data_IF_032965210796
#
_entry.id   IF_032965210796
#
_cell.length_a   1.000
_cell.length_b   1.000
_cell.length_c   1.000
_cell.angle_alpha   90.00
_cell.angle_beta   90.00
_cell.angle_gamma   90.00
#
_symmetry.space_group_name_H-M   'P 1'
#
loop_
_entity.id
_entity.type
_entity.pdbx_description
1 polymer ?
#
# COMPACT_ATOMS: atom_id res chain seq x y z
N UNK A 1 -45.88 4.74 34.77
CA UNK A 1 -44.06 4.55 34.53
C UNK A 1 -43.72 4.44 33.22
N UNK A 2 -42.95 5.07 32.18
CA UNK A 2 -42.84 4.64 30.62
C UNK A 2 -41.06 3.81 31.24
N UNK A 3 -41.54 2.31 30.63
CA UNK A 3 -40.05 1.72 30.35
C UNK A 3 -39.65 1.70 28.90
N UNK A 4 -38.21 2.98 29.13
CA UNK A 4 -37.01 2.96 28.04
C UNK A 4 -36.48 2.03 28.16
N UNK A 5 -36.73 1.53 27.08
CA UNK A 5 -35.84 0.04 26.19
C UNK A 5 -34.74 0.94 25.72
N UNK A 6 -33.39 1.09 26.09
CA UNK A 6 -32.09 1.27 25.84
C UNK A 6 -32.19 0.32 24.02
N UNK A 7 -31.80 0.66 22.93
CA UNK A 7 -31.33 -0.47 22.05
C UNK A 7 -29.89 -0.04 21.59
N UNK A 8 -29.28 -0.81 22.32
CA UNK A 8 -28.09 -0.94 21.78
C UNK A 8 -27.38 -1.33 20.70
N UNK A 9 -27.31 -0.57 19.31
CA UNK A 9 -26.43 -0.83 18.69
C UNK A 9 -24.82 -1.16 18.27
N UNK A 10 -25.02 -2.18 18.20
CA UNK A 10 -23.46 -3.17 18.55
C UNK A 10 -22.89 -2.48 17.31
N UNK A 11 -21.82 -1.67 16.73
CA UNK A 11 -21.22 -1.06 15.53
C UNK A 11 -20.21 -2.46 16.07
N UNK A 12 -20.34 -2.93 15.41
CA UNK A 12 -19.38 -4.49 15.07
C UNK A 12 -18.34 -3.02 13.96
N UNK A 13 -17.18 -2.90 14.14
CA UNK A 13 -15.88 -2.40 13.86
C UNK A 13 -15.22 -3.62 13.25
N UNK A 14 -15.43 -4.09 11.80
CA UNK A 14 -14.70 -5.16 11.75
C UNK A 14 -12.67 -4.85 11.53
N UNK A 15 -12.29 -5.63 12.44
CA UNK A 15 -10.82 -5.52 12.57
C UNK A 15 -10.48 -6.43 10.97
N UNK A 16 -10.61 -5.81 10.18
CA UNK A 16 -9.87 -6.17 8.83
C UNK A 16 -8.46 -7.52 8.78
N UNK A 17 -7.80 -7.05 9.84
CA UNK A 17 -6.18 -7.78 10.04
C UNK A 17 -6.59 -9.18 9.96
N UNK A 18 -7.54 -9.65 10.74
CA UNK A 18 -7.44 -11.31 11.50
C UNK A 18 -8.44 -11.82 10.63
N UNK A 19 -9.54 -11.45 9.94
CA UNK A 19 -10.19 -12.22 8.77
C UNK A 19 -9.24 -12.65 7.40
N UNK A 20 -8.35 -12.01 6.99
CA UNK A 20 -7.21 -12.05 5.89
C UNK A 20 -6.43 -13.26 5.50
N UNK A 21 -5.98 -13.28 7.34
CA UNK A 21 -5.09 -14.71 7.67
C UNK A 21 -6.03 -15.89 7.57
N UNK A 22 -7.20 -15.91 8.11
CA UNK A 22 -7.68 -17.18 7.96
C UNK A 22 -8.34 -17.65 6.92
N UNK A 23 -8.64 -16.55 5.96
CA UNK A 23 -9.15 -16.67 4.42
C UNK A 23 -7.88 -17.32 3.87
N UNK A 24 -6.57 -16.83 3.70
CA UNK A 24 -5.56 -17.18 2.97
C UNK A 24 -5.30 -18.61 2.95
N UNK A 25 -5.90 -19.08 4.55
CA UNK A 25 -5.21 -20.76 4.30
C UNK A 25 -6.37 -21.38 4.20
N UNK A 26 -7.67 -20.76 4.22
CA UNK A 26 -8.90 -21.64 3.44
C UNK A 26 -9.16 -21.40 1.73
N UNK A 27 -8.62 -20.59 1.29
CA UNK A 27 -8.05 -19.67 0.06
C UNK A 27 -7.14 -21.47 -0.59
N UNK A 28 -6.14 -21.38 -0.16
CA UNK A 28 -5.31 -22.42 -0.39
C UNK A 28 -5.13 -23.49 -0.65
N UNK A 29 -6.31 -23.81 0.36
CA UNK A 29 -6.72 -25.69 0.18
C UNK A 29 -7.73 -25.66 -0.44
N UNK A 30 -8.87 -25.22 -1.10
CA UNK A 30 -9.77 -25.25 -1.98
C UNK A 30 -9.02 -24.82 -3.54
N UNK A 31 -8.37 -24.08 -3.84
CA UNK A 31 -7.93 -23.60 -4.77
C UNK A 31 -6.83 -24.49 -5.05
N UNK A 32 -5.48 -25.02 -4.56
CA UNK A 32 -4.97 -26.01 -5.05
C UNK A 32 -5.15 -27.57 -5.33
N UNK A 33 -6.62 -27.70 -5.11
CA UNK A 33 -7.08 -28.80 -6.31
C UNK A 33 -7.49 -28.75 -7.49
N UNK A 34 -7.71 -27.52 -7.93
CA UNK A 34 -8.02 -27.22 -9.49
C UNK A 34 -7.35 -25.99 -9.93
N UNK A 35 -6.14 -25.53 -9.52
CA UNK A 35 -5.67 -24.60 -10.65
C UNK A 35 -4.36 -24.77 -9.76
N UNK A 36 -2.68 -24.98 -10.45
CA UNK A 36 -1.51 -24.88 -10.00
C UNK A 36 -1.24 -24.13 -8.93
N UNK A 37 -0.52 -24.75 -7.90
CA UNK A 37 -0.42 -23.54 -6.37
C UNK A 37 0.58 -22.47 -7.07
N UNK A 38 1.45 -22.02 -8.04
CA UNK A 38 1.70 -21.20 -8.37
C UNK A 38 0.92 -20.42 -8.89
N UNK A 39 -0.12 -20.23 -9.63
CA UNK A 39 -1.26 -19.15 -9.84
C UNK A 39 -1.90 -18.73 -8.74
N UNK A 40 -2.18 -19.66 -7.62
CA UNK A 40 -3.23 -19.31 -7.08
C UNK A 40 -2.44 -18.56 -6.02
N UNK A 41 -1.22 -18.72 -5.89
CA UNK A 41 -0.08 -18.04 -4.83
C UNK A 41 0.28 -16.39 -5.89
N UNK A 42 0.15 -16.47 -6.84
CA UNK A 42 0.48 -15.19 -7.42
C UNK A 42 -0.66 -14.50 -7.78
N UNK A 43 -1.80 -15.14 -7.53
CA UNK A 43 -3.48 -14.07 -7.48
C UNK A 43 -3.54 -13.76 -6.29
N UNK A 44 -3.04 -14.35 -5.23
CA UNK A 44 -3.93 -14.44 -3.63
C UNK A 44 -2.68 -13.36 -2.59
N UNK A 45 -1.29 -13.35 -3.11
CA UNK A 45 -0.02 -13.09 -2.01
C UNK A 45 -0.45 -11.46 -2.57
N UNK A 46 -0.46 -10.95 -1.53
CA UNK A 46 -0.42 -8.90 -1.56
C UNK A 46 0.94 -8.66 -2.11
N UNK A 47 0.96 -7.87 -2.97
CA UNK A 47 2.24 -7.36 -3.18
C UNK A 47 2.81 -5.99 -2.24
N UNK A 48 2.30 -5.46 -1.52
CA UNK A 48 3.10 -4.98 -0.33
C UNK A 48 1.99 -5.06 0.67
N UNK A 49 2.33 -5.00 1.73
CA UNK A 49 1.55 -4.91 3.51
C UNK A 49 1.73 -4.29 4.10
N UNK A 50 1.15 -3.83 5.26
CA UNK A 50 1.39 -3.00 6.70
C UNK A 50 0.70 -3.70 7.53
N UNK A 51 0.54 -3.76 8.70
CA UNK A 51 -0.09 -3.91 9.87
C UNK A 51 0.11 -3.87 11.32
N UNK A 52 -1.18 -3.61 12.19
CA UNK A 52 -1.03 -2.92 13.15
C UNK A 52 -0.61 -3.41 14.03
N UNK A 53 -0.75 -4.83 13.47
CA UNK A 53 0.18 -6.64 14.27
C UNK A 53 1.61 -5.95 14.63
N UNK A 54 2.26 -5.51 13.32
CA UNK A 54 3.70 -5.27 13.00
C UNK A 54 4.37 -3.53 13.71
N UNK A 55 3.12 -3.49 14.15
CA UNK A 55 3.78 -1.88 14.56
C UNK A 55 4.83 -2.04 15.67
N UNK A 56 5.65 -1.12 16.07
CA UNK A 56 6.55 -1.17 16.94
C UNK A 56 6.06 -0.28 18.21
N UNK A 57 5.71 -1.07 19.20
CA UNK A 57 4.70 -0.31 20.48
C UNK A 57 5.81 -0.76 21.48
N UNK A 58 6.57 -0.65 21.50
CA UNK A 58 8.18 -0.61 23.09
C UNK A 58 8.11 1.03 23.63
N UNK A 59 7.52 1.72 22.86
CA UNK A 59 7.64 3.12 23.66
C UNK A 59 6.62 4.39 22.85
N UNK A 60 4.89 3.49 23.19
CA UNK A 60 4.06 4.79 22.51
C UNK A 60 4.00 5.41 23.96
N UNK A 61 3.59 6.89 23.12
CA UNK A 61 3.86 7.65 24.27
C UNK A 61 2.47 8.52 24.85
N UNK A 62 2.04 8.54 25.43
CA UNK A 62 0.08 9.45 26.08
C UNK A 62 0.12 10.45 24.76
N UNK A 63 -1.23 10.38 24.58
CA UNK A 63 -1.70 11.73 23.61
C UNK A 63 -1.22 13.20 23.89
N UNK A 64 -0.97 13.18 25.27
CA UNK A 64 -0.48 14.48 26.01
C UNK A 64 0.92 14.51 25.95
N UNK A 65 1.64 13.67 24.90
CA UNK A 65 2.96 13.71 25.04
C UNK A 65 3.62 14.84 24.78
N UNK A 66 4.25 15.83 25.05
CA UNK A 66 4.76 16.85 24.34
C UNK A 66 3.21 17.80 23.99
N UNK A 67 2.50 17.78 24.69
CA UNK A 67 1.89 18.92 24.62
C UNK A 67 2.27 20.63 24.80
N UNK A 68 2.91 20.75 25.96
CA UNK A 68 3.45 22.46 26.48
C UNK A 68 4.81 22.62 25.58
N UNK A 69 5.30 21.48 24.96
CA UNK A 69 7.08 21.64 24.62
C UNK A 69 7.19 22.35 23.33
N UNK A 70 8.27 22.83 23.23
CA UNK A 70 8.65 23.85 22.37
C UNK A 70 9.52 22.69 21.29
N UNK A 71 8.81 22.84 19.97
CA UNK A 71 9.50 21.72 18.42
C UNK A 71 10.51 22.39 17.93
N UNK A 72 11.39 22.24 17.98
CA UNK A 72 12.64 22.47 17.00
C UNK A 72 12.14 21.69 15.91
N UNK A 73 12.12 22.96 14.05
CA UNK A 73 12.40 22.14 13.17
C UNK A 73 13.60 21.06 12.68
N UNK A 74 13.23 19.53 12.41
CA UNK A 74 13.81 18.79 12.23
C UNK A 74 15.34 19.22 11.30
N UNK A 75 14.93 20.03 9.98
CA UNK A 75 15.27 20.79 8.99
C UNK A 75 16.56 21.57 9.67
N UNK A 76 16.48 21.96 10.43
CA UNK A 76 17.09 23.02 11.21
C UNK A 76 18.47 22.80 12.06
N UNK A 77 18.00 21.34 12.12
CA UNK A 77 19.59 21.02 12.26
C UNK A 77 20.31 20.58 11.59
N UNK A 78 21.48 19.59 11.68
CA UNK A 78 22.59 19.54 10.77
C UNK A 78 22.44 17.90 10.42
N UNK A 79 21.97 18.09 8.79
CA UNK A 79 21.95 16.88 7.96
C UNK A 79 23.24 16.12 7.53
N UNK A 80 24.42 15.38 7.51
CA UNK A 80 24.61 14.56 7.24
C UNK A 80 24.12 13.47 6.01
N UNK A 81 24.57 13.09 4.73
CA UNK A 81 23.61 11.78 3.86
C UNK A 81 24.37 10.43 4.64
N UNK A 82 25.72 10.40 5.72
CA UNK A 82 26.31 9.30 6.20
C UNK A 82 25.94 9.06 7.73
N UNK A 83 25.27 10.42 8.10
CA UNK A 83 25.06 10.15 9.67
C UNK A 83 23.54 10.53 10.20
N UNK A 84 22.74 10.98 8.72
CA UNK A 84 21.35 11.15 9.24
C UNK A 84 21.83 12.71 9.81
N UNK A 85 20.40 13.16 10.31
CA UNK A 85 20.31 14.78 11.57
C UNK A 85 20.96 13.79 12.63
N UNK A 86 21.87 14.95 13.03
CA UNK A 86 22.77 14.68 14.68
C UNK A 86 21.86 15.57 15.59
N UNK A 87 20.54 14.70 16.48
CA UNK A 87 19.83 15.41 17.40
C UNK A 87 20.38 15.37 18.88
N UNK A 88 20.13 16.53 19.07
CA UNK A 88 20.10 16.39 20.69
C UNK A 88 19.01 16.34 21.72
N UNK A 89 19.11 15.62 22.74
CA UNK A 89 17.40 15.94 23.32
C UNK A 89 16.42 16.71 23.53
N UNK A 90 15.61 16.55 23.18
CA UNK A 90 14.15 18.09 23.02
C UNK A 90 13.12 17.15 22.21
N UNK A 91 12.23 18.36 21.47
CA UNK A 91 11.01 17.48 20.69
C UNK A 91 11.51 18.53 19.27
N UNK A 92 10.93 17.67 18.41
CA UNK A 92 11.27 17.78 16.79
C UNK A 92 9.79 17.81 16.03
N UNK A 93 9.94 18.75 15.15
CA UNK A 93 8.81 18.11 13.95
C UNK A 93 9.32 18.49 12.48
N UNK A 94 8.69 17.14 11.54
CA UNK A 94 9.25 17.54 10.20
C UNK A 94 7.64 16.94 9.63
N UNK A 95 7.90 17.83 8.45
CA UNK A 95 7.13 17.80 7.27
C UNK A 95 7.94 16.65 6.01
N UNK A 96 6.96 15.63 6.17
CA UNK A 96 6.96 14.46 5.14
C UNK A 96 6.25 14.26 4.07
N UNK A 97 6.79 13.83 2.87
CA UNK A 97 6.27 13.54 2.24
C UNK A 97 5.23 12.27 2.03
N UNK A 98 4.38 11.48 2.01
CA UNK A 98 3.98 10.54 2.00
C UNK A 98 3.09 9.64 0.96
N UNK A 99 3.47 8.00 0.57
CA UNK A 99 2.70 7.58 -0.51
C UNK A 99 1.39 6.46 0.60
N UNK A 100 0.44 6.88 -0.17
CA UNK A 100 -0.73 5.74 0.76
C UNK A 100 -0.34 4.13 0.05
N UNK A 101 -0.76 3.00 1.15
CA UNK A 101 -0.35 1.87 0.59
C UNK A 101 -1.86 1.39 0.12
N UNK A 102 -2.82 1.94 0.13
CA UNK A 102 -4.02 1.36 0.08
C UNK A 102 -4.95 2.27 -0.78
N UNK A 103 -5.34 2.23 -2.08
CA UNK A 103 -6.32 2.80 -3.12
C UNK A 103 -7.55 2.87 -2.74
N UNK A 104 -8.64 4.14 -2.70
CA UNK A 104 -9.77 3.99 -2.05
C UNK A 104 -10.38 3.93 -0.99
N UNK A 105 -9.48 4.40 0.03
CA UNK A 105 -9.44 3.99 1.60
C UNK A 105 -9.14 5.75 2.40
N UNK A 106 -9.91 6.30 3.35
CA UNK A 106 -10.24 7.68 3.70
C UNK A 106 -8.49 7.94 3.69
N UNK A 107 -8.42 9.17 3.04
CA UNK A 107 -6.93 9.88 3.34
C UNK A 107 -7.20 10.30 4.77
N UNK A 108 -5.68 10.12 5.30
CA UNK A 108 -5.40 10.39 6.56
C UNK A 108 -5.92 11.78 6.98
N UNK A 109 -6.45 11.84 8.18
CA UNK A 109 -6.88 13.32 8.43
C UNK A 109 -6.08 14.16 9.77
N UNK A 110 -6.52 15.11 10.12
CA UNK A 110 -5.36 15.92 10.95
C UNK A 110 -5.68 15.49 12.40
N UNK A 111 -4.50 15.01 12.98
CA UNK A 111 -4.65 14.73 14.52
C UNK A 111 -4.69 12.73 14.44
N UNK A 112 -4.09 11.97 13.52
CA UNK A 112 -4.22 11.05 13.15
C UNK A 112 -2.41 11.24 13.60
N UNK A 113 -2.53 9.62 14.77
CA UNK A 113 -1.09 9.44 15.11
C UNK A 113 -0.76 8.16 13.94
N UNK A 114 0.58 8.35 14.17
CA UNK A 114 1.30 6.76 12.95
C UNK A 114 1.92 6.53 14.25
N UNK A 115 1.93 4.48 13.96
CA UNK A 115 3.06 4.19 14.78
C UNK A 115 4.27 3.50 13.47
N UNK A 116 5.40 3.67 14.08
CA UNK A 116 6.24 2.75 12.33
C UNK A 116 5.78 1.70 12.54
N UNK A 117 5.68 0.79 11.35
CA UNK A 117 5.61 -0.43 11.22
C UNK A 117 6.34 -1.15 9.69
N UNK A 118 7.21 -1.87 9.69
CA UNK A 118 7.94 -2.52 8.32
C UNK A 118 7.31 -2.67 7.02
N UNK A 119 7.63 -2.14 6.16
CA UNK A 119 7.05 -2.78 4.92
C UNK A 119 7.30 -4.47 4.54
N UNK A 120 6.30 -4.80 4.67
CA UNK A 120 6.16 -6.27 3.99
C UNK A 120 5.53 -6.65 2.85
N UNK A 121 5.76 -7.84 2.02
CA UNK A 121 5.21 -8.31 0.69
C UNK A 121 6.39 -8.71 -0.21
N UNK A 122 5.79 -8.88 -1.26
CA UNK A 122 7.36 -9.29 -2.16
C UNK A 122 7.57 -8.06 -2.92
N UNK A 123 6.99 -7.12 -2.54
CA UNK A 123 7.92 -6.14 -3.54
C UNK A 123 7.43 -4.80 -2.80
N UNK A 124 7.91 -5.16 -1.76
CA UNK A 124 8.69 -4.29 -0.63
C UNK A 124 9.72 -3.75 -1.04
N UNK A 125 10.64 -4.39 -1.59
CA UNK A 125 12.49 -3.56 -2.27
C UNK A 125 11.92 -2.69 -3.58
N UNK A 126 10.76 -3.21 -4.25
CA UNK A 126 10.76 -2.32 -4.95
C UNK A 126 9.88 -1.25 -5.03
N UNK A 127 9.24 -0.77 -4.30
CA UNK A 127 8.75 0.25 -3.85
C UNK A 127 9.63 1.29 -2.86
N UNK A 128 10.44 0.68 -2.00
CA UNK A 128 11.33 0.95 -1.50
C UNK A 128 12.07 1.68 -2.60
N UNK A 129 13.31 1.28 -3.17
CA UNK A 129 13.99 1.58 -4.24
C UNK A 129 13.47 2.73 -4.95
N UNK A 130 11.59 2.37 -5.71
CA UNK A 130 11.10 3.63 -5.75
C UNK A 130 11.33 4.66 -5.67
N UNK A 131 10.45 5.26 -4.34
CA UNK A 131 10.94 6.14 -3.30
C UNK A 131 11.82 6.71 -3.09
N UNK A 132 12.82 5.66 -2.89
CA UNK A 132 14.45 6.83 -2.45
C UNK A 132 14.92 6.94 -3.72
N UNK A 133 14.63 6.48 -4.41
CA UNK A 133 15.40 6.91 -6.18
C UNK A 133 14.50 8.38 -6.39
N UNK A 134 13.34 8.44 -6.16
CA UNK A 134 12.26 9.61 -6.23
C UNK A 134 12.97 10.70 -5.25
N UNK A 135 13.39 10.66 -4.02
CA UNK A 135 14.37 11.43 -3.55
C UNK A 135 15.26 12.34 -4.21
N UNK A 136 16.14 11.75 -5.56
CA UNK A 136 17.10 12.19 -6.05
C UNK A 136 16.34 12.67 -7.48
N UNK A 137 15.27 12.78 -7.97
CA UNK A 137 14.53 13.04 -9.26
C UNK A 137 13.10 13.92 -8.42
N UNK A 138 13.32 14.72 -7.81
CA UNK A 138 12.11 15.35 -7.14
C UNK A 138 11.39 16.37 -8.59
N UNK A 139 11.52 16.48 -9.99
CA UNK A 139 11.43 17.22 -10.89
C UNK A 139 9.91 15.77 -11.45
N UNK A 140 10.23 14.62 -11.01
CA UNK A 140 8.70 13.68 -11.05
C UNK A 140 7.66 14.03 -10.35
N UNK A 141 6.78 14.58 -10.40
CA UNK A 141 5.45 14.82 -9.45
C UNK A 141 5.04 13.73 -8.36
N UNK A 142 4.98 14.07 -7.33
CA UNK A 142 4.60 12.77 -6.19
C UNK A 142 3.34 11.97 -6.78
N UNK A 143 2.67 12.46 -7.67
CA UNK A 143 1.31 12.07 -8.08
C UNK A 143 1.63 10.90 -9.07
N UNK A 144 2.45 11.07 -9.81
CA UNK A 144 3.15 10.14 -10.63
C UNK A 144 3.24 9.03 -9.85
N UNK A 145 4.14 9.09 -8.77
CA UNK A 145 5.06 8.32 -8.04
C UNK A 145 3.70 7.12 -7.26
N UNK A 146 2.92 8.09 -6.94
CA UNK A 146 1.78 7.69 -5.86
C UNK A 146 1.01 6.10 -6.88
N UNK A 147 0.78 6.73 -8.28
CA UNK A 147 0.18 5.96 -9.42
C UNK A 147 1.55 4.95 -9.42
N UNK A 148 2.11 4.86 -9.70
CA UNK A 148 3.26 3.83 -9.72
C UNK A 148 3.09 3.00 -8.51
N UNK A 149 2.93 3.09 -7.40
CA UNK A 149 3.36 2.68 -6.28
C UNK A 149 1.67 1.97 -6.20
N UNK A 150 0.73 2.66 -6.66
CA UNK A 150 -0.90 1.68 -6.87
C UNK A 150 -0.76 1.02 -8.14
N UNK A 151 -0.31 1.02 -9.54
CA UNK A 151 0.24 0.30 -10.06
C UNK A 151 1.11 -1.22 -9.91
N UNK A 152 1.95 -0.88 -8.65
CA UNK A 152 2.69 -2.03 -8.26
C UNK A 152 1.86 -3.06 -7.51
N UNK A 153 1.40 -2.41 -6.15
CA UNK A 153 -0.13 -2.63 -5.65
C UNK A 153 -1.21 -3.50 -6.71
N UNK A 154 -1.50 -2.99 -7.27
CA UNK A 154 -2.36 -3.74 -8.03
C UNK A 154 -1.89 -5.15 -9.48
N UNK A 155 -0.38 -4.68 -9.38
CA UNK A 155 0.26 -6.46 -9.84
C UNK A 155 0.11 -6.04 -11.60
N UNK A 156 0.35 -4.50 -11.85
CA UNK A 156 -0.06 -4.09 -13.66
C UNK A 156 1.61 -4.45 -14.05
N UNK A 157 0.97 -5.10 -15.22
CA UNK A 157 2.61 -4.98 -16.10
C UNK A 157 2.84 -3.74 -16.34
N UNK A 158 4.46 -3.38 -16.12
CA UNK A 158 5.04 -1.97 -16.85
C UNK A 158 4.63 -1.80 -18.25
N UNK A 159 4.15 -2.88 -19.17
CA UNK A 159 4.13 -2.90 -20.50
C UNK A 159 2.69 -2.06 -20.39
N UNK A 160 1.40 -2.46 -19.95
CA UNK A 160 0.21 -2.37 -19.51
C UNK A 160 0.14 -0.77 -18.97
N UNK A 161 1.40 -0.03 -18.51
CA UNK A 161 0.78 1.16 -18.20
C UNK A 161 0.92 2.05 -18.66
N UNK A 162 0.65 3.63 -18.41
CA UNK A 162 0.43 4.37 -19.38
C UNK A 162 1.83 5.23 -19.77
N UNK A 163 2.24 5.57 -20.68
CA UNK A 163 3.57 5.99 -21.52
C UNK A 163 4.07 6.56 -20.59
N UNK A 164 3.35 7.59 -20.04
CA UNK A 164 3.90 8.59 -19.04
C UNK A 164 4.32 7.59 -17.20
N UNK A 165 3.40 7.14 -16.93
CA UNK A 165 4.20 6.16 -15.94
C UNK A 165 5.16 5.07 -16.16
N UNK A 166 5.66 4.54 -17.48
CA UNK A 166 6.30 4.10 -18.25
C UNK A 166 7.71 4.68 -18.08
N UNK A 167 7.95 5.92 -18.42
CA UNK A 167 8.88 6.79 -18.36
C UNK A 167 9.43 7.33 -16.89
N UNK A 168 8.29 7.63 -16.36
CA UNK A 168 8.54 7.44 -14.86
C UNK A 168 9.26 6.64 -13.73
N UNK A 169 8.99 5.60 -14.41
CA UNK A 169 9.39 4.18 -13.86
C UNK A 169 10.54 3.89 -14.42
N UNK A 170 10.98 4.58 -15.74
CA UNK A 170 12.14 3.69 -16.38
C UNK A 170 13.15 5.00 -15.44
N UNK A 171 13.09 6.18 -15.20
CA UNK A 171 14.08 7.43 -14.50
C UNK A 171 14.22 6.45 -13.43
N UNK A 172 13.08 5.76 -12.59
CA UNK A 172 13.45 5.50 -11.09
C UNK A 172 13.60 4.37 -10.72
N UNK A 173 13.31 3.64 -11.71
CA UNK A 173 13.79 1.80 -11.50
C UNK A 173 15.13 1.35 -12.17
N UNK A 174 15.80 0.16 -11.75
CA UNK A 174 16.79 -0.04 -12.44
C UNK A 174 15.91 -1.20 -13.62
N UNK A 175 17.53 -1.43 -14.38
CA UNK A 175 16.81 -2.51 -15.71
C UNK A 175 15.67 -3.93 -14.90
N UNK A 176 16.38 -4.22 -13.76
CA UNK A 176 15.85 -5.96 -12.92
C UNK A 176 14.93 -5.35 -12.54
N UNK A 177 14.93 -4.26 -11.95
CA UNK A 177 13.12 -3.82 -11.20
C UNK A 177 12.31 -3.61 -12.06
N UNK A 178 12.36 -2.92 -13.67
CA UNK A 178 11.63 -2.93 -14.77
C UNK A 178 11.26 -4.37 -15.54
N UNK A 179 12.19 -5.39 -15.31
CA UNK A 179 12.12 -6.58 -15.82
C UNK A 179 10.98 -7.43 -14.72
N UNK A 180 11.62 -7.25 -13.44
CA UNK A 180 10.78 -7.56 -12.26
C UNK A 180 8.77 -7.25 -12.48
N UNK A 181 8.78 -6.13 -12.46
CA UNK A 181 7.62 -5.00 -12.69
C UNK A 181 7.03 -5.61 -13.81
N UNK A 182 7.74 -6.05 -15.49
CA UNK A 182 7.32 -6.52 -16.17
C UNK A 182 6.56 -7.80 -16.23
N UNK A 183 7.06 -8.73 -15.34
CA UNK A 183 6.91 -9.99 -14.99
C UNK A 183 5.68 -10.49 -14.01
N UNK A 184 4.93 -8.92 -13.56
CA UNK A 184 4.26 -9.33 -12.57
C UNK A 184 3.15 -9.37 -12.63
N UNK A 185 2.49 -8.86 -13.78
CA UNK A 185 1.38 -9.39 -14.41
C UNK A 185 0.56 -10.35 -14.64
N UNK A 186 -0.32 -10.03 -13.91
CA UNK A 186 -1.44 -11.61 -14.11
C UNK A 186 -1.98 -12.07 -15.32
N UNK A 187 -1.23 -11.20 -16.67
CA UNK A 187 -0.85 -11.22 -17.86
C UNK A 187 -0.64 -12.99 -18.65
N UNK A 188 0.06 -13.45 -17.86
CA UNK A 188 0.66 -14.23 -17.84
C UNK A 188 -0.24 -15.69 -17.35
N UNK A 189 -1.65 -15.10 -16.62
CA UNK A 189 -3.05 -16.07 -16.06
C UNK A 189 -3.99 -16.21 -17.14
N UNK A 190 -4.42 -16.87 -17.93
CA UNK A 190 -5.30 -17.14 -18.79
C UNK A 190 -6.48 -16.75 -17.97
N UNK A 191 -7.37 -16.19 -19.13
CA UNK A 191 -8.79 -15.94 -18.91
C UNK A 191 -9.32 -17.05 -17.78
N UNK A 192 -9.67 -17.72 -18.24
CA UNK A 192 -10.31 -19.28 -17.87
C UNK A 192 -10.10 -19.49 -16.90
N UNK A 193 -8.65 -19.40 -16.31
CA UNK A 193 -7.76 -19.54 -14.93
C UNK A 193 -8.52 -19.00 -14.35
N UNK A 194 -8.38 -17.60 -14.68
CA UNK A 194 -8.37 -16.05 -13.96
C UNK A 194 -10.28 -16.49 -13.17
N UNK A 195 -11.14 -17.24 -14.48
CA UNK A 195 -11.98 -16.91 -13.87
C UNK A 195 -12.82 -17.91 -12.90
N UNK A 196 -11.85 -19.25 -13.14
CA UNK A 196 -11.95 -20.45 -12.26
C UNK A 196 -11.47 -20.17 -11.00
N UNK A 197 -10.29 -19.75 -11.11
CA UNK A 197 -10.01 -19.02 -9.88
C UNK A 197 -10.87 -18.15 -8.41
N UNK A 198 -11.45 -17.45 -9.28
CA UNK A 198 -12.04 -15.98 -8.88
C UNK A 198 -13.60 -16.91 -8.23
N UNK A 199 -14.21 -17.71 -9.46
CA UNK A 199 -15.21 -18.66 -8.76
C UNK A 199 -15.28 -19.42 -7.49
N UNK A 200 -13.70 -19.79 -7.01
CA UNK A 200 -13.59 -20.65 -5.84
C UNK A 200 -13.09 -19.68 -5.20
N UNK A 201 -13.40 -18.46 -4.82
CA UNK A 201 -12.47 -17.96 -3.76
C UNK A 201 -13.79 -17.15 -3.02
N UNK A 202 -13.47 -16.88 -1.65
CA UNK A 202 -14.11 -16.49 -0.73
C UNK A 202 -14.54 -14.69 -1.41
N UNK A 203 -15.78 -14.33 -0.84
CA UNK A 203 -16.24 -13.46 -1.27
C UNK A 203 -15.43 -12.59 -1.10
N UNK A 204 -14.67 -12.07 -0.01
CA UNK A 204 -13.95 -11.17 0.26
C UNK A 204 -12.25 -10.77 -0.23
N UNK A 205 -11.62 -12.05 -1.01
CA UNK A 205 -10.99 -12.01 -1.50
C UNK A 205 -11.35 -11.47 -3.17
N UNK A 206 -12.67 -11.86 -3.70
CA UNK A 206 -13.04 -11.69 -5.00
C UNK A 206 -13.30 -10.20 -4.90
N UNK A 207 -13.80 -9.63 -4.01
CA UNK A 207 -13.48 -8.38 -3.88
C UNK A 207 -12.48 -7.44 -3.56
N UNK A 208 -11.11 -7.98 -3.29
CA UNK A 208 -9.73 -7.52 -4.10
C UNK A 208 -9.48 -7.55 -5.23
N UNK A 209 -9.39 -8.81 -5.67
CA UNK A 209 -9.31 -8.73 -6.75
C UNK A 209 -10.06 -7.80 -8.24
N UNK A 210 -11.25 -7.87 -7.68
CA UNK A 210 -12.35 -6.54 -8.91
C UNK A 210 -11.45 -4.92 -8.23
N UNK A 211 -11.39 -4.93 -6.78
CA UNK A 211 -10.45 -3.52 -6.96
C UNK A 211 -9.19 -3.42 -7.43
N UNK A 212 -8.55 -4.63 -7.24
CA UNK A 212 -7.38 -4.26 -8.08
C UNK A 212 -6.97 -4.23 -9.62
N UNK A 213 -8.43 -5.10 -9.97
CA UNK A 213 -8.58 -4.85 -11.64
C UNK A 213 -9.34 -3.42 -12.42
N UNK A 214 -10.07 -2.85 -11.55
CA UNK A 214 -10.36 -1.63 -11.33
C UNK A 214 -9.42 -0.88 -11.59
N UNK A 215 -8.55 -0.46 -10.58
CA UNK A 215 -6.79 -0.43 -10.53
C UNK A 215 -6.17 -0.34 -11.91
N UNK A 216 -6.49 -1.07 -12.23
CA UNK A 216 -5.42 -2.03 -13.36
C UNK A 216 -5.67 -1.24 -14.58
N UNK A 217 -7.14 -1.00 -14.45
CA UNK A 217 -8.00 -0.60 -15.99
C UNK A 217 -7.72 1.33 -15.87
N UNK A 218 -7.80 1.49 -14.71
CA UNK A 218 -7.53 2.80 -14.53
C UNK A 218 -6.13 3.21 -14.81
N UNK A 219 -5.33 2.65 -14.90
CA UNK A 219 -3.75 3.19 -15.27
C UNK A 219 -3.33 2.36 -16.49
N UNK A 220 -3.98 1.73 -17.30
CA UNK A 220 -3.58 1.25 -18.34
C UNK A 220 -4.05 2.51 -19.21
N UNK A 221 -5.27 2.47 -18.97
CA UNK A 221 -6.14 3.86 -20.35
C UNK A 221 -6.40 5.08 -20.23
N UNK A 222 -5.96 6.11 -18.63
CA UNK A 222 -5.38 6.90 -18.38
C UNK A 222 -4.50 7.41 -19.37
N UNK A 223 -4.94 8.80 -20.51
CA UNK A 223 -3.73 9.48 -21.24
C UNK A 223 -4.21 10.60 -19.96
N UNK A 224 -3.24 10.76 -19.86
CA UNK A 224 -2.78 12.56 -19.05
C UNK A 224 -3.76 13.15 -18.59
N UNK A 225 -5.10 12.52 -17.73
CA UNK A 225 -6.07 13.51 -17.21
C UNK A 225 -6.84 12.96 -15.94
N UNK A 226 -6.86 12.27 -15.79
CA UNK A 226 -7.85 11.65 -14.47
C UNK A 226 -7.21 11.55 -13.22
N UNK A 227 -7.85 12.41 -12.65
CA UNK A 227 -7.46 13.12 -11.17
C UNK A 227 -7.13 12.65 -10.17
N UNK A 228 -6.16 12.57 -9.33
CA UNK A 228 -5.92 12.01 -7.94
C UNK A 228 -7.36 12.10 -7.15
N UNK A 229 -8.14 12.85 -7.59
CA UNK A 229 -9.76 13.41 -6.89
C UNK A 229 -10.76 12.38 -6.87
N UNK A 230 -10.91 11.42 -7.54
CA UNK A 230 -11.14 9.97 -7.99
C UNK A 230 -11.28 8.80 -6.77
N UNK A 231 -10.26 8.88 -5.78
CA UNK A 231 -10.19 8.18 -4.85
C UNK A 231 -10.52 8.81 -3.53
#
# INVERSE_FOLDING_TARGET
MKNLVFLFLLSTSFTNAQIFDILKDKVKDQATHLIGDKAIGAITTEAITTNFKDCNKVDIKSPDFGKNENYTKLCNVAFSPSEGYLLKPGFYTIELKSFCLHAGTYAPSKGDGYLYAPLKGQKKDLVASLIKNWYQNQDIPQEKVQALVWGIIAKSSFKNMSPDLQLAATRLLSKSELLSLSKMGLDFVPASVMYKAKSNLPQSVQMVLEAENKIRSFFSSSSSSSSYSEF
#
